data_IF_114297916113
#
_entry.id   IF_114297916113
#
_cell.length_a   1.000
_cell.length_b   1.000
_cell.length_c   1.000
_cell.angle_alpha   90.00
_cell.angle_beta   90.00
_cell.angle_gamma   90.00
#
_symmetry.space_group_name_H-M   'P 1'
#
loop_
_entity.id
_entity.type
_entity.pdbx_description
1 polymer ?
#
# COMPACT_ATOMS: atom_id res chain seq x y z
N UNK A 1 3.76 11.15 73.51
CA UNK A 1 3.23 9.92 73.26
C UNK A 1 2.21 10.26 72.51
N UNK A 2 1.41 11.75 72.48
CA UNK A 2 0.56 12.02 71.87
C UNK A 2 1.11 12.42 70.10
N UNK A 3 2.19 12.84 69.56
CA UNK A 3 3.12 12.95 68.53
C UNK A 3 3.13 11.56 68.02
N UNK A 4 3.02 10.51 68.17
CA UNK A 4 3.23 9.43 67.94
C UNK A 4 2.31 8.40 67.65
N UNK A 5 0.98 8.59 68.04
CA UNK A 5 0.13 8.44 67.64
C UNK A 5 -0.58 9.41 66.84
N UNK A 6 -0.83 10.51 66.50
CA UNK A 6 -0.98 11.73 65.43
C UNK A 6 -0.33 11.22 64.24
N UNK A 7 1.26 10.89 64.13
CA UNK A 7 1.94 10.11 63.37
C UNK A 7 1.72 9.14 62.29
N UNK A 8 0.95 8.07 63.39
CA UNK A 8 0.33 6.60 63.09
C UNK A 8 -1.05 7.07 62.32
N UNK A 9 -2.10 8.08 62.62
CA UNK A 9 -2.96 8.42 62.22
C UNK A 9 -3.11 9.08 60.86
N UNK A 10 -1.99 9.85 60.48
CA UNK A 10 -1.74 10.23 59.76
C UNK A 10 -1.11 9.29 58.46
N UNK A 11 -0.25 8.34 58.72
CA UNK A 11 0.61 7.25 57.92
C UNK A 11 -0.90 6.37 57.66
N UNK A 12 -1.65 6.05 58.90
CA UNK A 12 -2.96 5.12 57.99
C UNK A 12 -3.44 6.03 57.34
N UNK A 13 -4.03 7.14 57.70
CA UNK A 13 -4.65 7.76 56.54
C UNK A 13 -4.37 7.84 54.88
N UNK A 14 -2.60 7.95 54.78
CA UNK A 14 -1.87 8.34 53.85
C UNK A 14 -2.06 6.81 53.13
N UNK A 15 -1.80 5.92 53.46
CA UNK A 15 -1.81 4.47 53.23
C UNK A 15 -3.37 4.05 52.72
N UNK A 16 -4.27 4.08 53.31
CA UNK A 16 -5.53 3.87 52.50
C UNK A 16 -6.12 4.93 51.82
N UNK A 17 -5.92 6.09 51.44
CA UNK A 17 -5.41 7.25 49.92
C UNK A 17 -5.16 6.77 49.27
N UNK A 18 -3.49 6.22 49.33
CA UNK A 18 -2.63 4.98 48.21
C UNK A 18 -3.73 4.10 47.86
N UNK A 19 -4.03 3.71 48.71
CA UNK A 19 -4.98 1.87 48.82
C UNK A 19 -6.16 2.64 47.53
N UNK A 20 -6.68 3.71 47.85
CA UNK A 20 -8.13 3.98 46.81
C UNK A 20 -7.49 4.77 45.87
N UNK A 21 -6.27 5.49 45.79
CA UNK A 21 -5.90 5.80 44.09
C UNK A 21 -5.48 4.82 43.53
N UNK A 22 -4.90 3.46 44.18
CA UNK A 22 -4.03 2.47 43.53
C UNK A 22 -5.27 1.76 42.61
N UNK A 23 -6.61 1.56 43.69
CA UNK A 23 -7.79 1.06 42.98
C UNK A 23 -8.36 2.00 41.78
N UNK A 24 -8.61 3.06 42.18
CA UNK A 24 -8.91 3.59 41.38
C UNK A 24 -8.14 3.72 40.11
N UNK A 25 -7.16 3.68 39.58
CA UNK A 25 -5.78 3.45 38.90
C UNK A 25 -6.01 2.08 38.03
N UNK A 26 -6.42 1.78 38.82
CA UNK A 26 -6.11 -0.64 38.39
C UNK A 26 -7.81 -0.33 37.64
N UNK A 27 -8.65 0.30 38.08
CA UNK A 27 -10.15 0.08 37.24
C UNK A 27 -9.80 1.05 36.13
N UNK A 28 -9.36 2.23 36.05
CA UNK A 28 -9.52 3.35 35.01
C UNK A 28 -8.26 2.40 34.02
N UNK A 29 -7.60 2.00 34.68
CA UNK A 29 -6.49 0.94 33.41
C UNK A 29 -6.88 0.25 32.29
N UNK A 30 -7.83 -0.65 33.11
CA UNK A 30 -8.93 -1.99 32.86
C UNK A 30 -9.81 -1.27 32.09
N UNK A 31 -10.33 -0.60 32.50
CA UNK A 31 -10.99 0.56 30.98
C UNK A 31 -10.51 0.52 30.06
N UNK A 32 -9.59 1.79 29.91
CA UNK A 32 -8.48 1.89 29.05
C UNK A 32 -7.90 0.70 27.93
N UNK A 33 -7.57 -0.29 28.48
CA UNK A 33 -6.90 -1.67 27.91
C UNK A 33 -7.70 -2.22 27.24
N UNK A 34 -9.83 -2.48 27.64
CA UNK A 34 -10.72 -2.84 27.25
C UNK A 34 -10.99 -1.71 25.71
N UNK A 35 -10.71 -0.92 26.16
CA UNK A 35 -11.01 0.44 24.65
C UNK A 35 -9.95 0.49 23.65
N UNK A 36 -9.02 0.18 24.46
CA UNK A 36 -7.34 -0.01 23.14
C UNK A 36 -7.82 -1.55 22.67
N UNK A 37 -8.40 -2.45 23.13
CA UNK A 37 -8.55 -3.61 22.34
C UNK A 37 -9.17 -3.88 21.34
N UNK A 38 -10.47 -3.20 21.80
CA UNK A 38 -11.73 -2.93 21.04
C UNK A 38 -10.97 -2.02 19.42
N UNK A 39 -10.52 -0.87 19.93
CA UNK A 39 -9.78 0.08 19.05
C UNK A 39 -8.67 -0.94 18.04
N UNK A 40 -8.27 -2.50 18.40
CA UNK A 40 -6.98 -2.60 17.39
C UNK A 40 -7.80 -4.06 16.56
N UNK A 41 -8.82 -4.27 17.14
CA UNK A 41 -9.60 -5.14 16.30
C UNK A 41 -10.80 -4.37 15.42
N UNK A 42 -11.15 -3.35 15.55
CA UNK A 42 -11.81 -2.54 14.47
C UNK A 42 -10.64 -1.79 13.85
N UNK A 43 -9.51 -1.62 14.26
CA UNK A 43 -8.36 -1.24 12.89
C UNK A 43 -7.94 -2.32 12.01
N UNK A 44 -7.86 -3.43 13.09
CA UNK A 44 -7.44 -4.98 11.77
C UNK A 44 -8.83 -5.25 10.40
N UNK A 45 -10.37 -5.18 10.79
CA UNK A 45 -11.21 -4.86 10.19
C UNK A 45 -11.19 -3.59 9.00
N UNK A 46 -10.95 -2.61 8.99
CA UNK A 46 -10.98 -1.97 9.03
C UNK A 46 -9.96 -2.36 7.30
N UNK A 47 -8.72 -2.59 7.90
CA UNK A 47 -7.61 -3.41 7.28
C UNK A 47 -7.78 -4.38 6.25
N UNK A 48 -8.94 -5.38 6.72
CA UNK A 48 -9.37 -6.68 5.90
C UNK A 48 -10.17 -5.58 4.88
N UNK A 49 -11.18 -5.27 5.07
CA UNK A 49 -12.05 -4.39 4.34
C UNK A 49 -11.34 -3.45 3.22
N UNK A 50 -10.38 -2.95 3.25
CA UNK A 50 -9.35 -2.11 2.05
C UNK A 50 -8.58 -3.75 1.56
N UNK A 51 -8.24 -4.62 2.22
CA UNK A 51 -7.51 -5.94 1.28
C UNK A 51 -8.22 -6.06 0.52
N UNK A 52 -10.04 -6.81 0.78
CA UNK A 52 -11.13 -7.09 -0.01
C UNK A 52 -11.48 -6.35 -1.55
N UNK A 53 -11.42 -4.61 -0.91
CA UNK A 53 -11.51 -3.66 -2.34
C UNK A 53 -10.51 -4.06 -2.81
N UNK A 54 -8.80 -3.72 -2.68
CA UNK A 54 -7.86 -4.02 -3.42
C UNK A 54 -8.11 -5.63 -4.20
N UNK A 55 -8.64 -6.33 -3.69
CA UNK A 55 -8.10 -7.80 -4.84
C UNK A 55 -9.76 -7.80 -5.78
N UNK A 56 -10.31 -6.63 -6.15
CA UNK A 56 -11.75 -6.61 -6.43
C UNK A 56 -12.37 -5.37 -7.29
N UNK A 57 -13.07 -5.05 -7.90
CA UNK A 57 -14.09 -3.65 -8.75
C UNK A 57 -12.84 -3.24 -9.62
N UNK A 58 -12.32 -2.08 -9.52
CA UNK A 58 -11.97 -1.05 -9.96
C UNK A 58 -10.72 -1.53 -10.52
N UNK A 59 -9.65 -2.21 -9.86
CA UNK A 59 -8.24 -2.38 -9.25
C UNK A 59 -7.86 -3.49 -10.45
N UNK A 60 -8.56 -4.59 -10.51
CA UNK A 60 -8.73 -5.81 -11.40
C UNK A 60 -9.34 -5.26 -12.91
N UNK A 61 -9.91 -4.59 -13.18
CA UNK A 61 -11.16 -4.29 -14.27
C UNK A 61 -10.04 -3.43 -15.25
N UNK A 62 -9.82 -4.32 -16.40
CA UNK A 62 -9.26 -4.21 -17.83
C UNK A 62 -9.98 -3.04 -18.54
N UNK A 63 -11.17 -2.73 -18.18
CA UNK A 63 -11.96 -1.39 -18.73
C UNK A 63 -11.36 -0.26 -18.84
N UNK A 64 -10.39 -0.20 -17.66
CA UNK A 64 -9.88 1.17 -16.89
C UNK A 64 -8.17 1.39 -17.64
N UNK A 65 -7.88 0.49 -18.76
CA UNK A 65 -6.52 0.12 -18.93
C UNK A 65 -5.99 1.48 -19.80
N UNK A 66 -6.98 1.63 -20.47
CA UNK A 66 -6.69 2.70 -21.58
C UNK A 66 -6.44 3.87 -20.35
N UNK A 67 -7.56 4.27 -19.61
CA UNK A 67 -7.59 5.26 -18.57
C UNK A 67 -7.36 5.03 -17.38
N UNK A 68 -6.05 5.38 -16.68
CA UNK A 68 -6.28 4.65 -15.54
C UNK A 68 -6.43 5.72 -14.38
N UNK A 69 -6.58 6.48 -14.85
CA UNK A 69 -7.29 8.24 -14.01
C UNK A 69 -8.18 7.91 -12.74
N UNK A 70 -8.99 7.52 -13.48
CA UNK A 70 -9.91 6.85 -12.29
C UNK A 70 -9.42 5.92 -11.15
N UNK A 71 -8.59 4.76 -11.89
CA UNK A 71 -7.78 3.39 -10.45
C UNK A 71 -7.01 4.37 -9.88
N UNK A 72 -6.23 5.53 -10.40
CA UNK A 72 -5.22 6.20 -9.56
C UNK A 72 -5.89 6.78 -8.31
N UNK A 73 -6.64 7.69 -8.65
CA UNK A 73 -7.37 8.18 -7.58
C UNK A 73 -7.80 7.86 -6.53
N UNK A 74 -8.25 6.20 -6.86
CA UNK A 74 -8.97 5.59 -5.79
C UNK A 74 -7.67 4.57 -4.93
N UNK A 75 -6.92 4.49 -5.86
CA UNK A 75 -5.57 3.85 -5.19
C UNK A 75 -4.87 5.11 -3.91
N UNK A 76 -4.79 6.41 -4.19
CA UNK A 76 -4.53 7.56 -3.45
C UNK A 76 -5.41 7.50 -2.19
N UNK A 77 -6.98 7.34 -2.60
CA UNK A 77 -7.39 7.41 -1.85
C UNK A 77 -6.94 6.19 -0.35
N UNK A 78 -6.86 5.17 -0.74
CA UNK A 78 -6.78 3.92 0.05
C UNK A 78 -5.34 4.11 0.51
N UNK A 79 -4.14 4.56 -0.12
CA UNK A 79 -2.83 5.13 0.36
C UNK A 79 -3.00 5.87 1.63
N UNK A 80 -4.25 7.26 1.28
CA UNK A 80 -3.95 7.60 3.06
C UNK A 80 -4.85 6.78 3.58
N UNK A 81 -5.66 6.33 3.54
CA UNK A 81 -6.09 5.40 4.66
C UNK A 81 -5.08 4.06 5.09
N UNK A 82 -4.58 3.87 4.49
CA UNK A 82 -3.16 2.54 5.16
C UNK A 82 -2.14 3.67 5.76
N UNK A 83 -2.26 4.77 5.31
CA UNK A 83 -1.25 5.78 6.22
C UNK A 83 -1.94 5.92 7.31
N UNK A 84 -2.78 6.36 7.74
CA UNK A 84 -3.60 6.57 8.62
C UNK A 84 -3.70 5.29 9.77
N UNK A 85 -4.03 4.51 9.24
CA UNK A 85 -4.03 2.89 10.11
C UNK A 85 -2.71 2.62 10.66
N UNK A 86 -1.92 2.91 9.78
CA UNK A 86 -0.06 2.68 9.93
C UNK A 86 -0.09 3.62 11.76
N UNK A 87 -0.15 4.89 11.42
CA UNK A 87 -0.18 5.87 12.43
C UNK A 87 -0.86 5.42 13.82
N UNK A 88 -2.35 4.81 13.63
CA UNK A 88 -2.68 4.50 14.62
C UNK A 88 -2.25 3.28 15.29
N UNK A 89 -1.77 2.08 14.54
CA UNK A 89 -1.10 1.01 14.59
C UNK A 89 0.06 1.35 15.56
N UNK A 90 0.83 2.24 15.04
CA UNK A 90 2.14 3.05 16.02
C UNK A 90 1.54 3.06 17.08
N UNK A 91 0.92 4.33 17.34
CA UNK A 91 -0.01 4.92 18.66
C UNK A 91 -0.69 3.47 19.36
N UNK A 92 -1.41 2.99 18.73
CA UNK A 92 -1.72 1.77 19.85
C UNK A 92 -1.00 0.63 20.44
N UNK A 93 0.20 0.75 19.46
CA UNK A 93 1.94 -0.10 20.36
C UNK A 93 2.00 0.66 21.53
N UNK A 94 2.03 1.90 20.96
CA UNK A 94 2.76 2.75 22.60
C UNK A 94 1.96 3.15 23.74
N UNK A 95 0.31 2.97 23.68
CA UNK A 95 -0.54 2.85 24.54
C UNK A 95 -0.67 1.00 25.06
N UNK A 96 -0.15 0.34 24.31
CA UNK A 96 0.15 -1.00 24.68
C UNK A 96 1.43 -1.23 25.71
N UNK A 97 2.75 -0.31 25.05
CA UNK A 97 3.84 -0.67 25.68
C UNK A 97 3.43 0.10 27.31
N UNK A 98 2.69 1.61 27.21
CA UNK A 98 2.44 2.18 28.32
C UNK A 98 1.62 1.31 29.40
N UNK A 99 1.32 0.33 28.91
CA UNK A 99 0.11 -0.17 29.72
C UNK A 99 1.03 -1.46 30.21
N UNK A 100 2.06 -1.95 29.99
CA UNK A 100 2.81 -2.99 30.02
C UNK A 100 2.50 -4.36 29.56
N UNK A 101 1.43 -3.74 28.56
CA UNK A 101 0.66 -5.05 27.51
C UNK A 101 1.61 -5.34 26.65
N UNK A 102 1.64 -7.04 26.07
CA UNK A 102 2.01 -7.44 24.95
C UNK A 102 1.62 -6.44 23.55
N UNK A 103 2.57 -6.22 22.99
CA UNK A 103 2.04 -5.10 21.34
C UNK A 103 1.49 -6.76 20.56
N UNK A 104 0.27 -6.00 20.08
CA UNK A 104 -0.56 -6.89 18.92
C UNK A 104 0.25 -6.55 17.37
N UNK A 105 0.23 -7.45 17.15
CA UNK A 105 1.21 -8.00 15.23
C UNK A 105 -0.06 -7.72 14.35
N UNK A 106 0.46 -6.53 14.09
CA UNK A 106 -0.53 -6.07 12.65
C UNK A 106 -0.62 -6.63 11.65
N UNK A 107 -0.43 -8.34 11.24
CA UNK A 107 0.00 -8.70 10.41
C UNK A 107 -0.79 -8.48 8.66
N UNK A 108 -2.28 -8.40 9.44
CA UNK A 108 -3.16 -8.30 8.16
C UNK A 108 -2.56 -6.30 7.42
N UNK A 109 -1.59 -5.58 8.25
CA UNK A 109 -1.83 -4.33 7.72
C UNK A 109 -0.49 -4.64 6.64
N UNK A 110 0.70 -5.14 7.61
CA UNK A 110 2.03 -5.64 6.54
C UNK A 110 1.19 -5.97 5.45
N UNK A 111 0.22 -7.49 5.62
CA UNK A 111 -0.18 -7.89 4.54
C UNK A 111 -0.77 -7.29 3.58
N UNK A 112 -1.67 -6.32 3.43
CA UNK A 112 -2.00 -5.39 2.98
C UNK A 112 -1.54 -4.36 2.30
N UNK A 113 -0.55 -3.69 3.06
CA UNK A 113 0.53 -2.44 2.54
C UNK A 113 1.33 -3.45 1.17
N UNK A 114 2.09 -4.55 1.73
CA UNK A 114 2.59 -5.18 0.39
C UNK A 114 1.35 -5.44 -0.71
N UNK A 115 0.28 -6.18 -0.23
CA UNK A 115 -0.38 -6.13 -1.41
C UNK A 115 -0.68 -5.18 -2.09
N UNK A 116 -1.06 -3.92 -1.24
CA UNK A 116 -1.51 -2.29 -1.93
C UNK A 116 -0.09 -1.86 -3.25
N UNK A 117 1.41 -2.05 -2.38
CA UNK A 117 2.22 -1.86 -3.27
C UNK A 117 2.23 -2.42 -4.62
N UNK A 118 1.88 -3.83 -4.68
CA UNK A 118 1.68 -4.79 -5.50
C UNK A 118 1.05 -4.08 -6.65
N UNK A 119 -0.18 -3.70 -6.21
CA UNK A 119 -1.20 -3.22 -7.20
C UNK A 119 -0.99 -1.67 -7.46
N UNK A 120 -0.38 -1.06 -6.81
CA UNK A 120 0.40 0.17 -7.24
C UNK A 120 1.22 0.20 -8.27
N UNK A 121 2.30 -0.62 -8.34
CA UNK A 121 3.22 -0.95 -8.91
C UNK A 121 2.74 -1.55 -10.30
N UNK A 122 1.46 -2.45 -10.42
CA UNK A 122 0.56 -2.76 -11.65
C UNK A 122 -0.05 -1.25 -12.37
N UNK A 123 -0.35 -0.64 -11.92
CA UNK A 123 -1.15 0.96 -12.50
C UNK A 123 -0.14 2.08 -12.62
N UNK A 124 0.90 1.88 -12.12
CA UNK A 124 1.83 2.69 -12.39
C UNK A 124 2.39 1.94 -14.05
N UNK A 125 2.82 0.74 -14.01
CA UNK A 125 3.37 0.13 -15.35
C UNK A 125 2.17 0.23 -16.02
N UNK A 126 1.08 0.15 -15.88
CA UNK A 126 -0.13 0.38 -17.26
C UNK A 126 -0.24 2.08 -17.74
N UNK A 127 0.29 2.64 -16.77
CA UNK A 127 0.52 4.14 -17.07
C UNK A 127 1.45 4.37 -18.16
N UNK A 128 2.35 3.99 -17.37
CA UNK A 128 3.97 3.96 -18.30
C UNK A 128 3.87 3.50 -19.51
N UNK A 129 3.42 1.99 -19.45
CA UNK A 129 3.49 1.64 -21.23
C UNK A 129 2.29 2.38 -21.96
N UNK A 130 1.09 3.12 -21.55
CA UNK A 130 -0.14 4.26 -22.09
C UNK A 130 0.93 5.05 -23.02
N UNK A 131 1.70 5.50 -22.11
CA UNK A 131 2.23 6.82 -22.60
C UNK A 131 3.54 6.65 -23.18
N UNK A 132 4.42 5.51 -22.98
CA UNK A 132 5.45 5.02 -23.82
C UNK A 132 4.65 4.66 -25.34
N UNK A 133 3.37 3.76 -25.78
CA UNK A 133 3.08 3.72 -26.49
C UNK A 133 2.30 4.61 -27.32
N UNK A 134 1.88 5.45 -26.83
CA UNK A 134 1.24 6.81 -27.20
C UNK A 134 2.31 7.80 -27.84
N UNK A 135 3.67 7.42 -27.08
CA UNK A 135 4.78 8.51 -27.75
C UNK A 135 5.32 7.62 -28.98
N UNK A 136 5.38 6.50 -29.10
CA UNK A 136 5.86 5.67 -30.05
C UNK A 136 4.68 5.66 -30.98
N UNK A 137 3.81 5.70 -31.59
CA UNK A 137 2.70 6.12 -32.15
C UNK A 137 2.47 7.25 -32.55
N UNK A 138 2.84 8.54 -32.11
CA UNK A 138 2.38 9.43 -32.19
C UNK A 138 3.60 10.61 -32.70
N UNK A 139 4.93 10.47 -32.47
CA UNK A 139 6.39 11.06 -32.40
C UNK A 139 6.88 10.32 -34.12
N UNK A 140 7.11 11.50 -34.94
CA UNK A 140 7.85 11.19 -36.01
C UNK A 140 8.87 10.42 -35.81
N UNK A 141 8.59 9.15 -36.79
CA UNK A 141 9.52 8.03 -36.88
C UNK A 141 10.86 8.69 -37.08
N UNK A 142 11.36 9.69 -37.70
CA UNK A 142 12.71 10.10 -37.64
C UNK A 142 13.54 10.30 -36.25
N UNK A 143 12.57 11.39 -35.27
CA UNK A 143 13.15 11.79 -34.17
C UNK A 143 12.86 10.51 -33.26
N UNK A 144 12.08 9.36 -33.27
CA UNK A 144 12.22 7.98 -32.44
C UNK A 144 13.37 7.49 -32.58
N UNK A 145 14.16 7.32 -31.07
CA UNK A 145 15.19 6.23 -31.57
C UNK A 145 15.15 4.92 -30.70
N UNK A 146 15.05 4.02 -31.81
CA UNK A 146 13.96 2.69 -32.39
C UNK A 146 14.80 1.93 -31.64
N UNK A 147 16.46 2.07 -31.40
CA UNK A 147 17.04 0.77 -30.15
C UNK A 147 16.78 0.98 -28.81
N UNK A 148 16.64 2.41 -28.09
CA UNK A 148 15.84 2.78 -27.36
C UNK A 148 14.49 2.23 -26.50
N UNK A 149 13.89 2.73 -27.39
CA UNK A 149 12.54 2.48 -27.52
C UNK A 149 12.35 0.76 -27.11
N UNK A 150 13.01 -0.14 -28.00
CA UNK A 150 13.63 -1.58 -28.17
C UNK A 150 13.45 -1.82 -26.69
N UNK A 151 14.20 -1.28 -25.72
CA UNK A 151 15.13 -1.37 -24.86
C UNK A 151 13.86 -1.51 -23.94
N UNK A 152 13.09 -0.15 -23.81
CA UNK A 152 11.92 0.32 -23.37
C UNK A 152 10.75 -0.94 -23.01
N UNK A 153 10.54 -0.72 -24.11
CA UNK A 153 9.48 -2.02 -24.53
C UNK A 153 9.45 -3.77 -23.90
N UNK A 154 11.15 -3.60 -24.28
CA UNK A 154 11.89 -4.98 -23.61
C UNK A 154 11.79 -4.91 -22.04
N UNK A 155 11.59 -4.23 -21.35
CA UNK A 155 11.24 -3.79 -19.71
C UNK A 155 10.03 -3.89 -19.41
N UNK A 156 9.31 -3.21 -20.11
CA UNK A 156 8.04 -3.22 -19.80
C UNK A 156 7.40 -4.55 -20.43
N UNK A 157 7.19 -5.57 -21.11
CA UNK A 157 7.48 -6.66 -21.38
C UNK A 157 7.53 -7.56 -20.18
N UNK A 158 9.13 -7.58 -19.55
CA UNK A 158 9.29 -8.42 -18.42
C UNK A 158 9.02 -8.25 -17.05
N UNK A 159 8.53 -7.13 -17.02
CA UNK A 159 7.67 -6.09 -15.96
C UNK A 159 6.59 -6.44 -15.75
N UNK A 160 5.90 -6.81 -17.21
CA UNK A 160 4.49 -7.29 -17.20
C UNK A 160 4.20 -8.58 -16.70
N UNK A 161 5.16 -9.28 -17.22
CA UNK A 161 5.04 -10.94 -16.94
C UNK A 161 5.59 -10.90 -15.27
N UNK A 162 6.64 -10.26 -14.93
CA UNK A 162 6.47 -10.78 -13.64
C UNK A 162 5.11 -10.36 -12.77
N UNK A 163 4.48 -9.09 -12.83
CA UNK A 163 3.33 -8.36 -12.28
C UNK A 163 2.02 -9.75 -12.88
N UNK A 164 2.20 -10.34 -13.70
CA UNK A 164 1.01 -11.34 -14.19
C UNK A 164 1.32 -12.12 -13.11
N UNK A 165 2.50 -12.87 -13.15
CA UNK A 165 2.65 -14.23 -12.13
C UNK A 165 2.67 -13.82 -10.83
N UNK A 166 2.05 -12.85 -10.33
CA UNK A 166 2.34 -12.35 -9.04
C UNK A 166 0.68 -12.39 -8.73
N UNK A 167 -0.30 -11.60 -9.77
CA UNK A 167 -1.30 -10.99 -9.05
C UNK A 167 -2.54 -11.60 -10.62
N UNK A 168 -1.57 -12.27 -11.05
CA UNK A 168 -2.76 -13.27 -12.18
C UNK A 168 -4.41 -12.79 -12.51
N UNK A 169 -4.39 -11.00 -12.58
CA UNK A 169 -5.65 -10.48 -13.22
C UNK A 169 -5.63 -10.13 -14.53
N UNK A 170 -7.12 -9.80 -14.92
CA UNK A 170 -7.41 -9.40 -16.60
C UNK A 170 -6.32 -8.25 -16.81
N UNK A 171 -6.41 -7.30 -15.82
CA UNK A 171 -5.28 -5.96 -16.14
C UNK A 171 -4.13 -6.66 -16.68
N UNK A 172 -3.46 -7.09 -15.60
CA UNK A 172 -1.93 -7.90 -16.02
C UNK A 172 -1.94 -8.93 -17.35
N UNK A 173 -2.99 -9.49 -17.74
CA UNK A 173 -2.86 -10.42 -19.13
C UNK A 173 -3.20 -9.09 -20.05
N UNK A 174 -4.03 -8.12 -20.10
CA UNK A 174 -3.82 -7.06 -21.04
C UNK A 174 -2.30 -6.61 -20.97
N UNK A 175 -2.34 -5.88 -20.07
CA UNK A 175 -0.61 -5.31 -20.06
C UNK A 175 0.62 -6.61 -20.55
N UNK A 176 0.55 -7.84 -20.34
CA UNK A 176 1.49 -8.98 -21.02
C UNK A 176 1.39 -9.14 -22.58
N UNK A 177 0.03 -9.03 -22.56
CA UNK A 177 -0.18 -9.52 -24.21
C UNK A 177 -0.51 -8.40 -25.04
N UNK A 178 -0.22 -7.13 -24.88
CA UNK A 178 0.00 -5.91 -25.65
C UNK A 178 1.44 -5.52 -25.83
N UNK A 179 2.22 -5.70 -24.39
CA UNK A 179 3.80 -5.63 -24.31
C UNK A 179 4.38 -6.48 -25.26
N UNK A 180 3.75 -7.74 -25.47
CA UNK A 180 4.37 -8.81 -26.49
C UNK A 180 4.18 -8.66 -28.15
N UNK A 181 2.81 -8.15 -28.21
CA UNK A 181 2.62 -7.60 -29.39
C UNK A 181 3.26 -6.66 -29.63
N UNK A 182 3.26 -5.40 -28.90
CA UNK A 182 4.30 -4.63 -29.34
C UNK A 182 5.75 -4.84 -29.89
N UNK A 183 6.13 -5.75 -28.93
CA UNK A 183 7.94 -6.31 -29.00
C UNK A 183 7.78 -7.19 -30.40
N UNK A 184 7.03 -7.37 -30.46
CA UNK A 184 6.97 -8.27 -31.99
C UNK A 184 7.07 -7.11 -32.96
N UNK A 185 6.58 -6.39 -32.83
CA UNK A 185 6.62 -5.44 -33.91
C UNK A 185 7.83 -4.60 -34.30
N UNK A 186 9.00 -4.67 -33.08
CA UNK A 186 9.86 -3.52 -32.90
C UNK A 186 11.07 -4.31 -33.55
N UNK A 187 10.99 -5.38 -33.99
CA UNK A 187 12.06 -5.97 -34.89
C UNK A 187 11.89 -4.73 -36.38
N UNK A 188 10.87 -4.87 -36.78
CA UNK A 188 10.43 -4.23 -38.01
C UNK A 188 10.96 -2.53 -38.01
N UNK A 189 10.32 -2.51 -36.75
CA UNK A 189 10.66 -1.13 -36.27
C UNK A 189 12.40 -0.79 -35.95
N UNK A 190 13.06 -1.37 -36.23
CA UNK A 190 14.74 -1.43 -35.12
C UNK A 190 14.92 -1.23 -36.92
N UNK A 191 14.65 -2.34 -37.89
CA UNK A 191 14.83 -2.41 -39.35
C UNK A 191 14.31 -1.11 -40.22
N UNK A 192 13.49 -0.40 -39.85
CA UNK A 192 13.16 0.67 -40.85
C UNK A 192 13.63 1.90 -40.35
N UNK A 193 14.22 1.61 -39.03
CA UNK A 193 14.89 2.86 -37.87
C UNK A 193 16.48 2.82 -38.15
N UNK A 194 16.52 1.84 -39.19
CA UNK A 194 18.27 1.96 -39.63
C UNK A 194 18.71 2.89 -40.36
N UNK A 195 19.34 3.73 -39.76
CA UNK A 195 19.89 5.08 -40.82
C UNK A 195 20.85 4.87 -42.36
N UNK A 196 21.06 3.25 -42.51
CA UNK A 196 20.52 3.06 -44.27
C UNK A 196 19.62 2.88 -44.77
N UNK A 197 18.16 3.03 -44.53
CA UNK A 197 16.88 3.08 -44.91
C UNK A 197 17.08 4.62 -46.10
N UNK A 198 17.09 4.33 -47.20
CA UNK A 198 16.90 5.84 -47.62
C UNK A 198 15.37 6.41 -48.29
N UNK A 199 15.15 7.76 -48.04
CA UNK A 199 13.88 8.23 -48.38
C UNK A 199 12.86 7.36 -49.45
N UNK A 200 13.36 6.83 -50.51
CA UNK A 200 12.67 5.93 -51.20
C UNK A 200 11.97 4.57 -51.00
N UNK A 201 12.59 3.94 -49.85
CA UNK A 201 12.30 2.72 -49.10
C UNK A 201 10.96 2.87 -47.94
#
# INVERSE_FOLDING_TARGET
MVQLDDLRSVQERYKEETEAVDAFMASRVGEMTQQLDANIQRLDEQVLQLHNQLQGGLFIDASHFEDPSAVKSELESVKQRLTQLDELSKQYTEYQTLFNLMPFKYLNLQATQEHFATVESLWTAVEMWNELYQTAMTSPFVEVNAEELSKDVAVAFKDAYVLHRKLSNDVTAVLKDRTAEFKLNMTTVLELGNPAMKERH
#
